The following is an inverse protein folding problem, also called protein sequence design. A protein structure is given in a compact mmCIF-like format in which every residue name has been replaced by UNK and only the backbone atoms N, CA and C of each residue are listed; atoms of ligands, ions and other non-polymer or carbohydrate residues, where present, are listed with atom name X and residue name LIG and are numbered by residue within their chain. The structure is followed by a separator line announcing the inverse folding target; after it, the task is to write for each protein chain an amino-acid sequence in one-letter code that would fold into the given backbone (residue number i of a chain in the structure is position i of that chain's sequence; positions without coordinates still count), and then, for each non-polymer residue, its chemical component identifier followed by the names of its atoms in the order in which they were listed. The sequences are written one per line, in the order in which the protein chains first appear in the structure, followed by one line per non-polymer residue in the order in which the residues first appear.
data_IF_755524077655
#
_entry.id   IF_755524077655
#
_cell.length_a   1.000
_cell.length_b   1.000
_cell.length_c   1.000
_cell.angle_alpha   90.00
_cell.angle_beta   90.00
_cell.angle_gamma   90.00
#
_symmetry.space_group_name_H-M   'P 1'
#
loop_
_entity.id
_entity.type
_entity.pdbx_description
1 polymer ?
#
# COMPACT_ATOMS: atom_id res chain seq x y z
N UNK A 1 35.28 -19.40 114.30
CA UNK A 1 35.95 -19.93 113.13
C UNK A 1 34.26 -20.23 112.43
N UNK A 2 33.39 -20.94 113.31
CA UNK A 2 31.71 -21.93 113.22
C UNK A 2 31.04 -20.08 112.15
N UNK A 3 30.73 -18.97 112.55
CA UNK A 3 30.16 -17.87 112.08
C UNK A 3 30.99 -17.57 111.03
N UNK A 4 32.48 -17.47 110.65
CA UNK A 4 32.98 -16.91 109.65
C UNK A 4 32.60 -18.01 108.44
N UNK A 5 32.34 -19.18 108.88
CA UNK A 5 32.07 -20.52 107.74
C UNK A 5 30.83 -20.00 107.25
N UNK A 6 29.74 -19.54 107.83
CA UNK A 6 28.46 -19.57 107.49
C UNK A 6 28.27 -17.92 106.76
N UNK A 7 28.91 -16.89 107.29
CA UNK A 7 29.21 -15.53 106.60
C UNK A 7 29.88 -15.92 105.15
N UNK A 8 30.59 -17.02 104.66
CA UNK A 8 31.36 -17.28 103.66
C UNK A 8 30.43 -18.12 103.25
N UNK A 9 30.13 -18.68 103.36
CA UNK A 9 28.64 -19.71 102.61
C UNK A 9 27.67 -19.19 102.52
N UNK A 10 27.36 -18.01 102.78
CA UNK A 10 25.90 -17.21 102.64
C UNK A 10 26.49 -16.48 101.78
N UNK A 11 27.98 -15.53 101.66
CA UNK A 11 28.47 -14.77 100.27
C UNK A 11 28.25 -15.51 98.98
N UNK A 12 29.18 -16.94 99.31
CA UNK A 12 28.86 -17.67 98.09
C UNK A 12 27.56 -17.86 97.65
N UNK A 13 26.47 -18.15 98.72
CA UNK A 13 25.26 -18.56 98.00
C UNK A 13 24.50 -17.26 97.04
N UNK A 14 25.28 -15.87 97.79
CA UNK A 14 24.68 -15.35 96.81
C UNK A 14 25.15 -14.44 96.15
N UNK A 15 26.40 -14.71 95.95
CA UNK A 15 27.39 -14.70 94.37
C UNK A 15 26.49 -15.63 93.14
N UNK A 16 26.44 -16.92 93.49
CA UNK A 16 25.73 -18.06 92.86
C UNK A 16 24.54 -17.34 91.82
N UNK A 17 23.49 -16.50 93.46
CA UNK A 17 22.01 -16.16 93.03
C UNK A 17 22.33 -15.19 91.70
N UNK A 18 23.26 -14.07 92.44
CA UNK A 18 23.51 -13.03 91.40
C UNK A 18 23.95 -13.56 89.95
N UNK A 19 24.67 -14.57 89.58
CA UNK A 19 25.07 -14.98 88.46
C UNK A 19 24.09 -15.27 88.37
N UNK A 20 23.16 -16.28 88.20
CA UNK A 20 22.19 -17.23 87.65
C UNK A 20 21.17 -15.83 87.51
N UNK A 21 21.03 -14.59 88.02
CA UNK A 21 20.02 -13.48 87.62
C UNK A 21 20.51 -12.74 86.31
N UNK A 22 22.09 -12.97 86.11
CA UNK A 22 23.02 -12.64 84.80
C UNK A 22 22.55 -12.93 83.75
N UNK A 23 22.80 -14.41 84.54
CA UNK A 23 22.81 -15.48 83.51
C UNK A 23 21.18 -15.31 82.58
N UNK A 24 20.43 -15.31 83.63
CA UNK A 24 18.88 -15.20 82.98
C UNK A 24 18.01 -14.13 82.40
N UNK A 25 19.03 -12.77 82.55
CA UNK A 25 19.12 -10.99 82.10
C UNK A 25 19.27 -11.21 80.68
N UNK A 26 20.82 -11.96 80.45
CA UNK A 26 21.58 -12.21 79.15
C UNK A 26 20.39 -12.96 78.09
N UNK A 27 19.95 -13.95 78.55
CA UNK A 27 18.92 -15.19 77.59
C UNK A 27 18.10 -13.84 77.97
N UNK A 28 17.19 -13.61 78.67
CA UNK A 28 16.33 -12.45 78.16
C UNK A 28 16.44 -11.66 76.91
N UNK A 29 17.85 -10.68 76.96
CA UNK A 29 18.43 -9.77 76.11
C UNK A 29 18.09 -10.65 74.48
N UNK A 30 18.64 -11.64 74.80
CA UNK A 30 19.04 -12.71 73.71
C UNK A 30 17.93 -12.78 72.55
N UNK A 31 16.83 -13.56 73.66
CA UNK A 31 15.48 -13.59 73.26
C UNK A 31 15.02 -12.16 72.73
N UNK A 32 15.06 -11.18 73.16
CA UNK A 32 14.13 -10.22 73.02
C UNK A 32 14.91 -9.00 71.25
N UNK A 33 16.18 -9.28 71.54
CA UNK A 33 16.84 -9.47 69.92
C UNK A 33 16.55 -9.94 68.64
N UNK A 34 16.80 -11.37 69.29
CA UNK A 34 15.90 -12.53 68.37
C UNK A 34 14.11 -12.09 67.81
N UNK A 35 13.50 -11.36 68.69
CA UNK A 35 12.65 -11.30 68.55
C UNK A 35 12.34 -10.19 67.63
N UNK A 36 13.41 -9.38 68.37
CA UNK A 36 13.13 -7.91 67.25
C UNK A 36 13.70 -8.16 65.75
N UNK A 37 14.79 -8.97 65.59
CA UNK A 37 15.29 -9.80 64.53
C UNK A 37 14.15 -10.19 63.31
N UNK A 38 13.51 -10.64 64.02
CA UNK A 38 12.25 -11.88 62.96
C UNK A 38 11.24 -10.71 62.85
N UNK A 39 10.67 -10.11 63.82
CA UNK A 39 9.57 -8.76 63.18
C UNK A 39 10.28 -7.91 62.33
N UNK A 40 11.41 -7.44 62.87
CA UNK A 40 11.93 -6.83 61.07
C UNK A 40 12.05 -7.47 59.61
N UNK A 41 12.52 -8.49 59.69
CA UNK A 41 12.47 -10.07 58.80
C UNK A 41 10.80 -9.92 57.87
N UNK A 42 9.75 -10.27 58.65
CA UNK A 42 8.90 -10.24 58.60
C UNK A 42 8.31 -8.80 57.72
N UNK A 43 7.90 -8.23 58.41
CA UNK A 43 8.36 -6.20 58.01
C UNK A 43 8.79 -6.53 56.42
N UNK A 44 10.09 -6.34 56.61
CA UNK A 44 11.15 -6.73 54.67
C UNK A 44 9.79 -7.40 54.07
N UNK A 45 9.96 -8.60 55.09
CA UNK A 45 8.94 -9.63 53.70
C UNK A 45 7.86 -9.06 53.55
N UNK A 46 6.78 -8.31 54.38
CA UNK A 46 5.85 -7.84 53.29
C UNK A 46 5.74 -6.98 52.71
N UNK A 47 6.63 -5.56 52.82
CA UNK A 47 7.32 -4.18 51.94
C UNK A 47 7.33 -5.24 51.01
N UNK A 48 8.12 -6.18 50.79
CA UNK A 48 8.55 -6.50 49.36
C UNK A 48 7.88 -7.20 48.56
N UNK A 49 6.67 -7.89 49.12
CA UNK A 49 5.43 -8.32 48.62
C UNK A 49 4.53 -7.17 48.52
N UNK A 50 4.21 -5.99 48.73
CA UNK A 50 3.37 -5.09 48.59
C UNK A 50 4.41 -4.54 47.29
N UNK A 51 5.40 -4.41 47.06
CA UNK A 51 6.30 -3.87 45.79
C UNK A 51 6.03 -4.97 44.35
N UNK A 52 6.26 -6.14 44.97
CA UNK A 52 5.98 -7.00 43.56
C UNK A 52 4.71 -6.90 43.03
N UNK A 53 3.42 -6.72 44.07
CA UNK A 53 2.00 -6.83 43.62
C UNK A 53 1.82 -5.41 43.29
N UNK A 54 2.49 -4.59 43.45
CA UNK A 54 2.14 -3.15 42.82
C UNK A 54 2.93 -2.75 41.31
N UNK A 55 3.93 -3.85 41.20
CA UNK A 55 4.71 -3.92 40.13
C UNK A 55 4.13 -4.98 39.11
N UNK A 56 3.58 -5.79 40.00
CA UNK A 56 2.77 -6.72 38.88
C UNK A 56 1.64 -6.10 38.25
N UNK A 57 0.78 -5.42 38.82
CA UNK A 57 -0.42 -4.53 38.49
C UNK A 57 0.04 -3.39 37.36
N UNK A 58 1.31 -2.96 37.45
CA UNK A 58 1.84 -1.63 36.56
C UNK A 58 2.12 -2.42 35.55
N UNK A 59 2.23 -3.87 35.46
CA UNK A 59 2.47 -4.58 34.68
C UNK A 59 1.86 -4.94 33.68
N UNK A 60 0.91 -5.59 34.27
CA UNK A 60 -0.64 -5.38 33.41
C UNK A 60 -1.51 -4.19 33.05
N UNK A 61 -1.67 -3.04 33.37
CA UNK A 61 -2.27 -2.01 33.13
C UNK A 61 -1.19 -1.60 31.96
N UNK A 62 0.38 -1.90 31.85
CA UNK A 62 0.99 -1.33 30.85
C UNK A 62 0.45 -2.27 29.52
N UNK A 63 0.50 -3.44 29.82
CA UNK A 63 -0.29 -4.76 28.81
C UNK A 63 -1.27 -4.48 28.27
N UNK A 64 -2.07 -3.77 29.05
CA UNK A 64 -3.29 -3.52 28.63
C UNK A 64 -3.61 -2.49 27.90
N UNK A 65 -2.76 -1.26 28.10
CA UNK A 65 -2.55 -0.13 27.13
C UNK A 65 -2.21 -0.20 26.05
N UNK A 66 -0.78 -1.17 25.92
CA UNK A 66 -0.15 -1.28 24.69
C UNK A 66 -1.20 -2.04 23.65
N UNK A 67 -1.95 -3.03 24.40
CA UNK A 67 -2.83 -3.82 23.54
C UNK A 67 -4.27 -3.16 22.59
N UNK A 68 -4.40 -2.28 23.54
CA UNK A 68 -5.46 -0.93 23.03
C UNK A 68 -4.82 -0.70 22.14
N UNK A 69 -3.89 0.34 22.31
CA UNK A 69 -2.75 1.25 21.30
C UNK A 69 -2.60 -0.29 19.63
N UNK A 70 -2.40 -1.43 19.92
CA UNK A 70 -2.15 -2.16 18.98
C UNK A 70 -3.13 -2.04 17.98
N UNK A 71 -4.65 -2.46 19.04
CA UNK A 71 -5.67 -2.67 18.42
C UNK A 71 -6.50 -1.29 17.54
N UNK A 72 -6.24 -0.09 18.14
CA UNK A 72 -6.59 0.90 17.54
C UNK A 72 -5.47 1.43 16.25
N UNK A 73 -4.45 1.11 16.10
CA UNK A 73 -3.19 0.97 14.79
C UNK A 73 -3.70 -0.15 13.88
N UNK A 74 -4.24 -1.14 14.68
CA UNK A 74 -4.74 -2.08 13.23
C UNK A 74 -6.08 -1.97 12.70
N UNK A 75 -7.14 -1.18 13.47
CA UNK A 75 -8.22 -0.54 12.77
C UNK A 75 -8.13 0.30 12.13
N UNK A 76 -6.72 1.24 12.30
CA UNK A 76 -6.90 2.57 11.31
C UNK A 76 -6.27 1.72 10.04
N UNK A 77 -5.20 0.88 9.91
CA UNK A 77 -4.81 0.79 8.77
C UNK A 77 -6.25 -0.27 8.10
N UNK A 78 -6.78 -0.71 8.41
CA UNK A 78 -7.71 -1.39 8.33
C UNK A 78 -8.70 -0.54 7.50
N UNK A 79 -9.03 0.76 7.75
CA UNK A 79 -10.12 1.56 6.89
C UNK A 79 -9.24 2.10 6.17
N UNK A 80 -8.21 2.41 6.42
CA UNK A 80 -6.92 2.95 5.11
C UNK A 80 -7.22 1.92 4.23
N UNK A 81 -6.79 0.98 4.37
CA UNK A 81 -7.24 -0.43 3.24
C UNK A 81 -8.51 0.12 2.36
N UNK A 82 -9.68 -0.60 3.31
CA UNK A 82 -10.79 -0.04 2.92
C UNK A 82 -10.87 1.44 1.58
N UNK A 83 -10.52 2.56 2.56
CA UNK A 83 -10.59 3.74 1.29
C UNK A 83 -9.52 3.31 0.17
N UNK A 84 -8.59 2.48 0.55
CA UNK A 84 -7.62 2.66 -0.83
C UNK A 84 -8.62 1.42 -2.31
N UNK A 85 -9.69 0.40 -1.22
CA UNK A 85 -9.91 -0.35 -2.46
C UNK A 85 -11.21 0.47 -2.70
N UNK A 86 -11.59 1.10 -2.13
CA UNK A 86 -13.32 2.28 -2.79
C UNK A 86 -12.58 2.79 -3.49
N UNK A 87 -11.47 3.75 -3.60
CA UNK A 87 -10.60 4.79 -4.56
C UNK A 87 -10.37 3.85 -5.56
N UNK A 88 -9.81 2.91 -5.72
CA UNK A 88 -9.50 1.92 -6.98
C UNK A 88 -10.53 1.32 -7.66
N UNK A 89 -11.72 1.19 -6.93
CA UNK A 89 -13.05 0.89 -7.55
C UNK A 89 -13.64 1.82 -8.28
N UNK A 90 -13.47 3.38 -7.86
CA UNK A 90 -13.86 4.86 -8.34
C UNK A 90 -13.04 4.88 -9.27
N UNK A 91 -12.03 4.51 -9.66
CA UNK A 91 -11.26 4.72 -10.68
C UNK A 91 -11.45 3.98 -11.61
N UNK A 92 -11.74 2.79 -11.84
CA UNK A 92 -11.53 2.18 -12.71
C UNK A 92 -13.20 1.89 -13.36
N UNK A 93 -14.13 2.91 -12.18
CA UNK A 93 -15.78 3.30 -13.44
C UNK A 93 -15.36 4.41 -13.75
N UNK A 94 -14.85 5.42 -13.81
CA UNK A 94 -14.55 6.43 -14.06
C UNK A 94 -13.76 5.97 -15.52
N UNK A 95 -13.43 5.37 -15.87
CA UNK A 95 -12.09 4.85 -16.77
C UNK A 95 -13.14 3.66 -17.75
N UNK A 96 -13.82 3.08 -16.96
CA UNK A 96 -15.04 2.25 -18.25
C UNK A 96 -16.34 3.77 -18.62
N UNK A 97 -16.44 4.86 -17.78
CA UNK A 97 -16.95 5.66 -18.20
C UNK A 97 -16.35 6.59 -19.25
N UNK A 98 -15.33 6.68 -18.94
CA UNK A 98 -14.47 7.37 -19.91
C UNK A 98 -14.22 6.52 -21.57
N UNK A 99 -14.14 5.75 -21.41
CA UNK A 99 -13.77 4.38 -22.41
C UNK A 99 -15.37 4.40 -23.04
N UNK A 100 -16.60 4.08 -22.49
CA UNK A 100 -18.21 3.81 -23.42
C UNK A 100 -17.90 5.19 -24.14
N UNK A 101 -17.76 6.86 -23.23
CA UNK A 101 -18.21 7.92 -23.80
C UNK A 101 -17.20 8.29 -25.06
N UNK A 102 -16.05 7.72 -25.08
CA UNK A 102 -14.93 8.05 -25.97
C UNK A 102 -15.41 6.77 -27.18
N UNK A 103 -15.95 5.45 -27.27
CA UNK A 103 -16.80 4.78 -28.10
C UNK A 103 -18.15 5.14 -28.71
N UNK A 104 -18.64 5.74 -27.72
CA UNK A 104 -20.47 6.72 -28.35
C UNK A 104 -20.05 7.64 -28.69
N UNK A 105 -18.91 8.90 -28.86
CA UNK A 105 -18.97 9.78 -29.49
C UNK A 105 -18.16 9.41 -30.79
N UNK A 106 -17.52 8.50 -30.84
CA UNK A 106 -16.68 8.02 -31.99
C UNK A 106 -15.12 8.78 -32.04
N UNK A 107 -14.60 9.45 -33.16
CA UNK A 107 -13.47 10.41 -33.09
C UNK A 107 -13.33 10.42 -35.04
N UNK A 108 -13.07 12.01 -35.18
CA UNK A 108 -12.36 12.43 -36.31
C UNK A 108 -11.67 13.19 -36.55
N UNK A 109 -11.12 13.43 -38.03
CA UNK A 109 -10.14 14.80 -37.98
C UNK A 109 -9.46 14.53 -39.54
N UNK A 110 -8.61 15.19 -39.45
CA UNK A 110 -7.84 15.27 -40.86
C UNK A 110 -6.15 13.89 -40.31
N UNK A 111 -6.18 13.18 -41.20
CA UNK A 111 -4.67 12.16 -41.09
C UNK A 111 -4.51 12.55 -42.67
N UNK A 112 -3.17 12.15 -42.77
CA UNK A 112 -2.37 12.04 -43.92
C UNK A 112 -1.85 10.51 -44.43
N UNK A 113 -3.09 10.02 -45.15
CA UNK A 113 -2.56 8.63 -45.49
C UNK A 113 -1.70 8.30 -46.65
N UNK A 114 -1.01 6.87 -46.53
CA UNK A 114 -0.40 6.36 -47.80
C UNK A 114 -1.31 5.98 -48.98
N UNK A 115 -1.15 6.41 -49.87
CA UNK A 115 -1.88 6.16 -50.99
C UNK A 115 -1.80 4.45 -51.56
N UNK A 116 -2.72 3.73 -52.22
CA UNK A 116 -2.38 2.62 -52.80
C UNK A 116 -1.52 1.97 -53.27
N UNK A 117 -0.81 1.32 -53.49
CA UNK A 117 0.24 0.77 -54.09
C UNK A 117 -0.69 -0.10 -54.95
N UNK A 118 -1.32 -0.05 -56.24
CA UNK A 118 -1.21 -0.42 -57.33
C UNK A 118 0.62 -0.41 -58.13
N UNK A 119 0.80 -1.49 -58.06
CA UNK A 119 2.26 -1.77 -58.16
C UNK A 119 2.80 -1.09 -59.83
N UNK A 120 3.03 0.35 -59.57
CA UNK A 120 3.71 1.22 -60.70
C UNK A 120 4.55 0.09 -60.77
N UNK A 121 5.15 -0.59 -62.09
CA UNK A 121 6.67 -1.77 -62.11
C UNK A 121 7.78 -0.66 -62.49
N UNK A 122 7.57 0.89 -62.26
CA UNK A 122 8.60 1.87 -62.17
C UNK A 122 8.48 2.90 -61.29
N UNK A 123 9.14 2.52 -59.85
CA UNK A 123 10.14 3.10 -58.69
C UNK A 123 8.90 4.38 -58.35
N UNK A 124 8.14 4.79 -58.87
CA UNK A 124 6.94 6.07 -58.13
C UNK A 124 7.17 6.15 -56.89
N UNK A 125 7.12 7.30 -56.25
CA UNK A 125 7.05 7.86 -55.29
C UNK A 125 5.87 7.12 -54.65
N UNK A 126 5.44 7.05 -53.13
CA UNK A 126 4.19 6.87 -52.44
C UNK A 126 3.60 8.13 -52.20
N UNK A 127 2.58 8.07 -53.14
CA UNK A 127 1.40 9.51 -53.06
C UNK A 127 0.99 8.97 -51.19
N UNK A 128 1.69 10.45 -50.58
CA UNK A 128 0.61 10.85 -49.61
C UNK A 128 -0.26 12.12 -49.38
N UNK A 129 -1.40 11.58 -48.92
CA UNK A 129 -2.70 11.90 -49.18
C UNK A 129 -3.75 12.64 -48.07
N UNK A 130 -3.96 13.75 -47.38
CA UNK A 130 -4.56 14.49 -46.79
C UNK A 130 -5.80 13.89 -46.87
N UNK A 131 -6.45 12.68 -45.61
CA UNK A 131 -8.16 13.24 -46.03
C UNK A 131 -8.86 13.09 -44.51
N UNK A 132 -10.35 13.14 -44.32
CA UNK A 132 -10.79 13.71 -43.19
C UNK A 132 -10.91 12.23 -42.96
N UNK A 133 -11.13 11.79 -41.54
CA UNK A 133 -11.19 10.09 -41.39
C UNK A 133 -12.64 10.41 -40.32
N UNK A 134 -13.04 9.10 -40.18
CA UNK A 134 -14.22 9.03 -38.84
C UNK A 134 -14.37 7.74 -38.20
N UNK A 135 -13.95 7.78 -37.22
CA UNK A 135 -14.45 6.18 -36.39
C UNK A 135 -15.37 6.30 -35.72
N UNK A 136 -16.50 4.91 -36.39
CA UNK A 136 -17.80 5.22 -35.37
C UNK A 136 -17.64 3.95 -34.10
N UNK A 137 -18.65 4.11 -32.94
CA UNK A 137 -18.92 3.34 -32.32
C UNK A 137 -18.60 1.61 -32.33
N UNK A 138 -19.10 0.81 -34.06
CA UNK A 138 -18.39 -0.50 -34.23
C UNK A 138 -17.16 -0.40 -34.95
N UNK A 139 -16.14 0.51 -34.64
CA UNK A 139 -15.02 0.66 -34.74
C UNK A 139 -14.84 0.05 -36.78
N UNK A 140 -16.15 1.30 -37.30
CA UNK A 140 -15.68 1.07 -38.91
C UNK A 140 -14.88 2.56 -38.96
N UNK A 141 -13.66 2.12 -39.27
CA UNK A 141 -13.18 3.63 -39.86
C UNK A 141 -13.01 4.09 -41.10
N UNK A 142 -14.09 4.68 -41.68
CA UNK A 142 -14.11 5.46 -42.59
C UNK A 142 -13.59 6.40 -43.40
N UNK A 143 -13.07 7.52 -44.06
CA UNK A 143 -12.07 8.08 -44.78
C UNK A 143 -12.93 8.59 -46.28
N UNK A 144 -12.46 10.20 -45.78
CA UNK A 144 -13.13 11.18 -47.01
C UNK A 144 -12.46 12.19 -47.65
N UNK A 145 -12.72 12.90 -48.78
CA UNK A 145 -11.37 13.51 -48.92
C UNK A 145 -11.45 14.68 -48.62
N UNK A 146 -12.86 15.52 -47.64
CA UNK A 146 -12.75 16.77 -47.02
C UNK A 146 -13.68 16.58 -46.09
N UNK A 147 -13.92 17.05 -45.09
CA UNK A 147 -14.61 17.31 -43.73
C UNK A 147 -15.26 18.50 -43.42
N UNK A 148 -16.58 18.31 -43.94
CA UNK A 148 -17.39 19.84 -43.60
C UNK A 148 -18.36 19.84 -42.22
N UNK A 149 -18.26 20.48 -41.49
CA UNK A 149 -18.51 20.16 -39.94
C UNK A 149 -18.91 19.16 -39.42
N UNK A 150 -17.63 18.92 -39.53
CA UNK A 150 -17.33 17.36 -38.87
C UNK A 150 -17.80 16.05 -39.57
N UNK A 151 -18.77 16.52 -40.90
CA UNK A 151 -19.52 15.30 -41.55
C UNK A 151 -18.22 14.99 -42.58
N UNK A 152 -18.40 13.88 -43.16
CA UNK A 152 -16.96 13.53 -44.15
C UNK A 152 -17.89 13.83 -45.73
N UNK A 153 -17.11 14.10 -46.57
CA UNK A 153 -17.60 14.43 -48.22
C UNK A 153 -16.67 14.06 -48.92
N UNK A 154 -17.19 12.73 -49.44
CA UNK A 154 -17.01 11.98 -51.02
C UNK A 154 -15.87 10.94 -50.56
N UNK A 155 -17.14 10.03 -49.43
CA UNK A 155 -16.31 8.95 -49.36
C UNK A 155 -15.25 8.27 -50.34
N UNK A 156 -13.86 8.05 -49.81
CA UNK A 156 -12.91 7.11 -50.67
C UNK A 156 -13.02 6.07 -49.92
N UNK A 157 -12.92 5.31 -48.54
CA UNK A 157 -12.86 3.56 -48.35
C UNK A 157 -12.80 3.76 -46.95
N UNK A 158 -13.13 2.78 -46.68
CA UNK A 158 -13.32 1.94 -45.10
C UNK A 158 -12.95 0.71 -44.95
N UNK A 159 -12.84 0.73 -43.21
CA UNK A 159 -11.76 -0.21 -42.67
C UNK A 159 -13.07 -0.62 -41.31
N UNK A 160 -12.99 -2.11 -41.15
CA UNK A 160 -13.34 -2.26 -39.73
C UNK A 160 -12.23 -2.41 -38.87
N UNK A 161 -11.73 -1.83 -38.10
CA UNK A 161 -10.51 -2.09 -37.26
C UNK A 161 -10.69 -3.35 -36.27
N UNK A 162 -11.99 -3.83 -35.77
CA UNK A 162 -12.16 -5.12 -35.03
C UNK A 162 -11.53 -6.40 -36.50
N UNK A 163 -11.31 -6.36 -37.30
CA UNK A 163 -10.50 -7.04 -37.77
C UNK A 163 -8.89 -7.13 -38.35
N UNK A 164 -8.69 -5.94 -37.92
CA UNK A 164 -7.14 -5.49 -38.06
C UNK A 164 -6.15 -6.70 -36.48
N UNK A 165 -4.94 -7.05 -37.09
CA UNK A 165 -4.10 -7.80 -36.27
C UNK A 165 -3.54 -6.63 -35.37
N UNK A 166 -3.27 -5.61 -35.86
CA UNK A 166 -1.91 -5.15 -34.96
C UNK A 166 -2.15 -3.54 -35.49
N UNK A 167 -1.81 -2.67 -34.37
CA UNK A 167 -1.59 -1.16 -33.92
C UNK A 167 -0.39 -0.73 -33.50
N UNK A 168 0.54 -0.07 -35.03
CA UNK A 168 1.44 0.18 -34.22
C UNK A 168 1.81 1.92 -34.65
N UNK A 169 2.22 2.68 -33.02
CA UNK A 169 3.17 4.08 -33.08
C UNK A 169 4.28 4.13 -33.78
N UNK A 170 4.87 4.43 -35.01
CA UNK A 170 5.94 4.83 -35.14
C UNK A 170 6.54 6.54 -35.62
N UNK A 171 7.33 6.99 -35.19
CA UNK A 171 8.09 8.55 -34.89
C UNK A 171 7.71 8.83 -36.62
N UNK A 172 8.45 8.21 -37.23
CA UNK A 172 8.94 8.66 -38.64
C UNK A 172 8.85 7.09 -39.64
N UNK A 173 8.31 7.26 -40.57
CA UNK A 173 7.93 6.26 -41.91
C UNK A 173 7.79 6.90 -43.36
N UNK A 174 8.98 6.85 -43.96
CA UNK A 174 8.95 7.45 -45.56
C UNK A 174 8.54 9.32 -45.53
N UNK A 175 9.77 9.63 -44.41
CA UNK A 175 9.78 11.08 -44.59
C UNK A 175 8.16 12.04 -43.42
N UNK A 176 7.19 10.70 -43.21
CA UNK A 176 6.14 11.05 -42.50
C UNK A 176 6.80 11.27 -41.02
N UNK A 177 6.02 12.12 -40.21
CA UNK A 177 6.39 11.95 -39.06
C UNK A 177 5.00 11.67 -38.09
N UNK A 178 4.88 11.23 -36.62
CA UNK A 178 4.03 10.56 -36.03
C UNK A 178 2.62 9.94 -36.70
N UNK A 179 3.52 8.48 -37.23
CA UNK A 179 2.93 7.54 -37.95
C UNK A 179 2.16 6.67 -37.13
N UNK A 180 1.28 5.98 -37.79
CA UNK A 180 0.52 4.88 -37.37
C UNK A 180 0.56 4.21 -37.95
N UNK A 181 0.56 2.77 -38.39
CA UNK A 181 0.25 1.41 -38.67
C UNK A 181 -0.68 0.60 -38.22
N UNK A 182 -2.09 0.16 -38.89
CA UNK A 182 -2.68 -1.43 -38.91
C UNK A 182 -2.38 -2.37 -40.03
N UNK A 183 -2.34 -3.68 -39.93
CA UNK A 183 -2.49 -4.63 -40.68
C UNK A 183 -4.07 -5.20 -40.46
N UNK A 184 -4.22 -5.46 -41.79
CA UNK A 184 -5.90 -5.59 -41.78
C UNK A 184 -5.28 -7.39 -42.85
N UNK A 185 -5.77 -8.20 -42.30
CA UNK A 185 -5.35 -9.72 -42.62
C UNK A 185 -6.45 -9.83 -44.38
N UNK A 186 -7.73 -9.69 -44.16
CA UNK A 186 -8.14 -9.31 -45.29
C UNK A 186 -8.23 -8.31 -46.52
N UNK A 187 -7.39 -7.60 -46.26
CA UNK A 187 -6.70 -6.98 -47.53
C UNK A 187 -5.52 -7.26 -47.99
N UNK A 188 -4.93 -8.23 -46.81
CA UNK A 188 -3.07 -8.58 -47.17
C UNK A 188 -2.46 -7.24 -47.50
N UNK A 189 -2.50 -6.14 -45.74
CA UNK A 189 -1.93 -5.00 -46.71
C UNK A 189 -2.09 -3.91 -44.90
N UNK A 190 -0.66 -3.86 -44.66
CA UNK A 190 -0.36 -2.67 -43.85
C UNK A 190 -0.95 -1.47 -44.19
N UNK A 191 -1.60 -0.52 -43.52
CA UNK A 191 -2.23 0.50 -43.52
C UNK A 191 -1.23 1.72 -43.07
N UNK A 192 -0.88 2.39 -44.17
CA UNK A 192 0.31 3.91 -42.73
C UNK A 192 -0.56 5.40 -42.95
N UNK A 193 -0.52 5.48 -42.04
CA UNK A 193 -1.17 7.12 -41.48
C UNK A 193 -0.50 7.86 -41.04
N UNK A 194 -0.56 9.09 -41.24
CA UNK A 194 0.44 9.82 -40.68
C UNK A 194 -0.11 11.32 -39.71
N UNK A 195 -0.27 11.50 -38.62
CA UNK A 195 -0.90 12.70 -38.13
C UNK A 195 -0.07 14.26 -38.13
N UNK A 196 -0.70 15.39 -37.25
CA UNK A 196 -0.38 16.20 -38.12
C UNK A 196 0.69 16.91 -36.41
N UNK A 197 0.70 16.16 -35.52
CA UNK A 197 1.28 16.00 -34.33
C UNK A 197 1.02 14.82 -33.92
N UNK A 198 2.07 14.85 -32.78
CA UNK A 198 2.40 13.78 -31.85
C UNK A 198 1.13 13.09 -30.98
N UNK A 199 0.62 14.51 -30.52
CA UNK A 199 -0.57 14.12 -29.44
C UNK A 199 -1.92 13.42 -30.54
N UNK A 200 -2.06 14.27 -31.12
CA UNK A 200 -2.93 13.94 -32.56
C UNK A 200 -2.97 12.68 -32.86
N UNK A 201 -1.42 11.68 -33.34
CA UNK A 201 -1.32 10.45 -33.32
C UNK A 201 -1.94 9.56 -32.24
N UNK A 202 -1.20 10.22 -30.65
CA UNK A 202 -1.67 9.31 -30.22
C UNK A 202 -2.76 9.15 -29.22
N UNK A 203 -3.48 10.27 -29.79
CA UNK A 203 -5.26 10.14 -29.62
C UNK A 203 -5.55 9.42 -30.21
N UNK A 204 -5.38 9.45 -31.73
CA UNK A 204 -5.62 8.36 -32.64
C UNK A 204 -5.51 6.60 -32.75
N UNK A 205 -3.83 6.63 -31.88
CA UNK A 205 -3.73 5.33 -31.14
C UNK A 205 -4.92 5.17 -30.42
N UNK A 206 -5.14 5.79 -29.13
CA UNK A 206 -5.88 5.34 -28.20
C UNK A 206 -7.40 5.03 -28.88
N UNK A 207 -7.99 5.81 -29.54
CA UNK A 207 -9.01 5.44 -30.20
C UNK A 207 -9.34 4.02 -30.93
N UNK A 208 -8.14 3.78 -31.70
CA UNK A 208 -8.26 2.84 -33.00
C UNK A 208 -8.10 1.36 -31.81
N UNK A 209 -7.07 1.47 -30.53
CA UNK A 209 -7.13 0.68 -29.83
C UNK A 209 -7.85 -0.19 -28.96
N UNK A 210 -8.82 0.58 -28.86
CA UNK A 210 -9.84 0.47 -28.40
C UNK A 210 -11.12 -0.99 -28.99
N UNK A 211 -10.76 -0.67 -30.04
CA UNK A 211 -11.42 -1.20 -31.41
C UNK A 211 -10.95 -2.65 -32.08
N UNK A 212 -9.32 -2.95 -31.46
CA UNK A 212 -9.02 -4.20 -31.91
C UNK A 212 -9.35 -4.95 -31.04
N UNK A 213 -9.38 -5.99 -31.13
CA UNK A 213 -9.99 -7.65 -30.62
C UNK A 213 -7.99 -8.30 -29.97
#
# INVERSE_FOLDING_TARGET
AETVRLEAEQAEAERVRLEAEQAEAERAEVERAEAARVRAEVEQAEAARLEAEAEAKAQVDRHQAQRKNTATEALKAQQQKLEADENMFLEDIEDQKKMEKMMNEGHYGYLTKQGGTRRRMFGGAKNWKRRFFSLDAAGKLTYYEDGIGGQGVGLKGEFCIPECNSLTSVEVYENQKHCLSFYCPQRHATFWISADTSSERDDWVDYLSLHLK
#
